data_IF_949687950757
#
_entry.id   IF_949687950757
#
_cell.length_a   1.000
_cell.length_b   1.000
_cell.length_c   1.000
_cell.angle_alpha   90.00
_cell.angle_beta   90.00
_cell.angle_gamma   90.00
#
_symmetry.space_group_name_H-M   'P 1'
#
loop_
_entity.id
_entity.type
_entity.pdbx_description
1 polymer ?
#
# COMPACT_ATOMS: atom_id res chain seq x y z
N UNK A 1 -4.99 30.41 5.92
CA UNK A 1 -3.63 29.79 5.72
C UNK A 1 -3.48 28.61 7.11
N UNK A 2 -3.14 29.33 8.31
CA UNK A 2 -3.13 28.72 9.32
C UNK A 2 -4.24 27.89 10.07
N UNK A 3 -5.42 29.12 9.76
CA UNK A 3 -7.10 29.13 10.35
C UNK A 3 -7.48 27.45 9.52
N UNK A 4 -7.26 27.98 8.32
CA UNK A 4 -8.11 26.82 7.02
C UNK A 4 -7.26 25.77 7.56
N UNK A 5 -5.91 25.99 7.27
CA UNK A 5 -5.15 24.24 7.88
C UNK A 5 -5.81 23.24 9.27
N UNK A 6 -6.28 24.34 10.18
CA UNK A 6 -6.89 23.44 11.50
C UNK A 6 -8.41 23.18 11.17
N UNK A 7 -9.03 23.98 10.73
CA UNK A 7 -10.10 23.95 10.24
C UNK A 7 -10.16 22.62 9.12
N UNK A 8 -9.28 22.43 8.58
CA UNK A 8 -9.14 21.22 7.72
C UNK A 8 -8.80 19.77 8.90
N UNK A 9 -8.18 20.06 9.80
CA UNK A 9 -7.51 19.00 10.36
C UNK A 9 -9.24 18.57 11.14
N UNK A 10 -10.10 19.52 11.75
CA UNK A 10 -11.23 19.24 12.61
C UNK A 10 -12.53 18.94 11.63
N UNK A 11 -11.88 18.39 10.40
CA UNK A 11 -12.69 18.35 9.55
C UNK A 11 -13.13 16.66 9.93
N UNK A 12 -14.77 16.46 9.44
CA UNK A 12 -15.10 14.72 9.13
C UNK A 12 -14.28 13.98 8.44
N UNK A 13 -13.29 14.61 7.38
CA UNK A 13 -12.53 14.11 6.03
C UNK A 13 -11.45 13.13 7.17
N UNK A 14 -10.69 14.10 8.01
CA UNK A 14 -9.72 13.86 9.02
C UNK A 14 -9.82 12.96 9.58
N UNK A 15 -11.66 12.64 10.14
CA UNK A 15 -11.47 11.71 11.38
C UNK A 15 -11.71 10.28 10.31
N UNK A 16 -12.42 10.26 9.68
CA UNK A 16 -12.34 9.29 8.40
C UNK A 16 -10.98 8.56 8.24
N UNK A 17 -10.04 9.42 7.09
CA UNK A 17 -8.61 9.33 7.07
C UNK A 17 -8.06 8.43 8.79
N UNK A 18 -8.36 8.52 9.52
CA UNK A 18 -7.78 8.39 10.84
C UNK A 18 -8.11 7.18 11.17
N UNK A 19 -9.68 6.45 11.02
CA UNK A 19 -10.42 5.40 10.76
C UNK A 19 -9.79 4.65 10.21
N UNK A 20 -9.62 4.94 8.78
CA UNK A 20 -9.16 3.93 8.16
C UNK A 20 -7.32 3.53 7.75
N UNK A 21 -6.97 5.13 8.59
CA UNK A 21 -5.13 4.40 8.45
C UNK A 21 -5.23 3.39 10.03
N UNK A 22 -5.95 3.63 10.61
CA UNK A 22 -6.23 2.52 12.11
C UNK A 22 -6.27 0.82 11.15
N UNK A 23 -7.47 0.97 10.44
CA UNK A 23 -7.86 -0.27 9.97
C UNK A 23 -6.51 -0.55 9.17
N UNK A 24 -5.84 0.28 8.48
CA UNK A 24 -4.74 0.06 7.30
C UNK A 24 -3.16 -0.30 8.03
N UNK A 25 -3.32 0.50 9.02
CA UNK A 25 -2.40 -0.12 10.33
C UNK A 25 -2.75 -1.67 10.65
N UNK A 26 -3.30 -1.91 11.33
CA UNK A 26 -3.54 -3.19 11.59
C UNK A 26 -3.02 -4.39 10.64
N UNK A 27 -3.62 -4.22 9.08
CA UNK A 27 -3.80 -5.11 8.42
C UNK A 27 -2.83 -5.20 7.79
N UNK A 28 -1.09 -3.86 7.99
CA UNK A 28 0.07 -3.93 7.53
C UNK A 28 0.50 -4.42 8.67
N UNK A 29 0.31 -4.59 9.65
CA UNK A 29 1.26 -5.18 10.83
C UNK A 29 0.37 -6.71 10.85
N UNK A 30 -0.84 -7.04 10.99
CA UNK A 30 -0.83 -8.47 10.51
C UNK A 30 0.04 -8.85 9.48
N UNK A 31 -0.94 -9.00 8.38
CA UNK A 31 0.05 -9.45 7.02
C UNK A 31 1.44 -9.01 6.56
N UNK A 32 1.74 -7.60 6.82
CA UNK A 32 3.10 -6.99 6.00
C UNK A 32 2.60 -6.34 4.71
N UNK A 33 1.11 -6.60 4.66
CA UNK A 33 0.83 -5.76 3.54
C UNK A 33 -0.45 -4.56 3.79
N UNK A 34 -1.21 -3.90 2.82
CA UNK A 34 -2.66 -3.71 2.73
C UNK A 34 -2.57 -1.95 3.36
N UNK A 35 -1.86 -1.51 3.77
CA UNK A 35 -1.99 0.02 3.68
C UNK A 35 -2.20 0.41 2.47
N UNK A 36 -1.23 0.28 1.62
CA UNK A 36 -1.58 1.38 0.15
C UNK A 36 -2.83 0.64 -0.80
N UNK A 37 -3.49 -0.70 -0.42
CA UNK A 37 -4.59 -1.51 -0.97
C UNK A 37 -6.20 -0.90 -0.25
N UNK A 38 -5.83 -0.46 1.08
CA UNK A 38 -7.02 0.41 1.60
C UNK A 38 -7.09 2.01 1.62
N UNK A 39 -6.13 2.96 2.21
CA UNK A 39 -5.69 4.04 1.95
C UNK A 39 -5.81 4.86 0.37
N UNK A 40 -5.41 3.87 -0.60
CA UNK A 40 -5.32 4.57 -2.23
C UNK A 40 -6.75 4.93 -2.46
N UNK A 41 -7.44 4.08 -2.40
CA UNK A 41 -8.95 4.35 -2.68
C UNK A 41 -9.31 5.17 -1.68
N UNK A 42 -9.09 5.48 -0.31
CA UNK A 42 -9.93 6.10 0.67
C UNK A 42 -9.37 7.35 0.30
N UNK A 43 -8.09 7.67 0.26
CA UNK A 43 -7.64 8.93 -0.11
C UNK A 43 -7.73 9.76 -1.50
N UNK A 44 -7.76 8.97 -2.31
CA UNK A 44 -8.26 9.73 -3.46
C UNK A 44 -9.97 9.97 -3.81
N UNK A 45 -10.50 9.60 -2.50
CA UNK A 45 -11.96 9.92 -2.79
C UNK A 45 -12.36 11.31 -1.78
N UNK A 46 -10.86 11.38 -0.92
CA UNK A 46 -11.27 12.48 0.22
C UNK A 46 -10.38 13.65 0.04
N UNK A 47 -9.32 13.59 -0.96
CA UNK A 47 -8.77 14.46 -1.33
C UNK A 47 -8.21 14.58 -2.84
N UNK A 48 -8.77 13.77 -3.78
CA UNK A 48 -8.29 13.16 -4.84
C UNK A 48 -7.00 12.67 -4.52
N UNK A 49 -6.67 11.82 -6.01
CA UNK A 49 -4.80 10.98 -6.46
C UNK A 49 -4.19 11.88 -6.15
N UNK A 50 -3.67 13.07 -6.66
CA UNK A 50 -3.12 14.18 -6.18
C UNK A 50 -2.30 14.17 -5.02
N UNK A 51 -2.92 14.62 -4.21
CA UNK A 51 -3.23 14.69 -2.76
C UNK A 51 -2.58 13.74 -1.95
N UNK A 52 -4.06 12.96 -2.07
CA UNK A 52 -4.40 11.38 -1.15
C UNK A 52 -3.26 10.62 -1.35
N UNK A 53 -2.47 10.13 -2.17
CA UNK A 53 -1.49 9.11 -3.27
C UNK A 53 -0.06 9.71 -2.09
N UNK A 54 0.30 10.75 -2.48
CA UNK A 54 1.64 11.05 -1.96
C UNK A 54 1.69 11.42 -0.07
N UNK A 55 0.82 11.38 0.62
CA UNK A 55 0.03 10.94 1.84
C UNK A 55 0.40 9.60 2.09
N UNK A 56 -0.39 8.71 1.73
CA UNK A 56 0.00 7.22 1.88
C UNK A 56 1.65 6.89 1.44
N UNK A 57 2.23 7.60 0.69
CA UNK A 57 3.76 6.55 -0.20
C UNK A 57 4.38 7.34 1.36
N UNK A 58 4.23 8.54 1.50
CA UNK A 58 5.04 9.28 2.66
C UNK A 58 4.87 8.33 4.46
N UNK A 59 3.60 7.96 4.66
CA UNK A 59 3.33 7.15 5.71
C UNK A 59 4.02 5.73 5.33
N UNK A 60 4.08 5.16 4.50
CA UNK A 60 4.50 3.73 4.09
C UNK A 60 5.64 3.85 4.02
N UNK A 61 6.30 4.40 3.63
CA UNK A 61 8.26 5.28 3.44
C UNK A 61 8.34 5.12 5.02
N UNK A 62 7.79 5.87 5.94
CA UNK A 62 8.07 6.32 7.56
C UNK A 62 7.78 4.65 8.27
N UNK A 63 6.48 3.86 7.78
CA UNK A 63 6.46 2.59 8.41
C UNK A 63 7.36 1.17 8.11
N UNK A 64 7.76 1.54 6.61
CA UNK A 64 8.91 0.60 6.31
C UNK A 64 10.27 0.41 7.08
N UNK A 65 10.61 1.77 7.30
CA UNK A 65 11.79 2.20 7.71
C UNK A 65 11.64 1.11 9.65
N UNK A 66 10.56 1.23 9.66
CA UNK A 66 10.54 0.70 11.38
C UNK A 66 10.26 -1.19 11.01
N UNK A 67 9.52 -1.25 10.20
CA UNK A 67 9.90 -2.96 9.44
C UNK A 67 10.78 -3.84 9.56
N UNK A 68 11.84 -2.67 8.84
CA UNK A 68 12.55 -3.87 7.87
C UNK A 68 13.68 -4.66 9.13
N UNK A 69 14.56 -3.52 9.64
CA UNK A 69 15.12 -4.50 10.60
C UNK A 69 14.71 -5.55 11.74
N UNK A 70 13.67 -5.82 11.91
CA UNK A 70 12.62 -7.02 11.97
C UNK A 70 12.26 -8.16 11.41
N UNK A 71 12.55 -7.75 10.03
CA UNK A 71 12.26 -8.74 9.18
C UNK A 71 13.09 -9.29 7.94
N UNK A 72 14.47 -8.10 8.01
CA UNK A 72 15.67 -8.53 7.50
C UNK A 72 15.86 -10.21 7.12
N UNK A 73 16.27 -10.40 8.06
CA UNK A 73 16.76 -11.97 8.47
C UNK A 73 15.80 -12.82 8.26
N UNK A 74 14.33 -13.14 8.31
CA UNK A 74 13.41 -13.35 7.76
C UNK A 74 13.26 -13.72 6.71
N UNK A 75 13.42 -12.63 5.74
CA UNK A 75 12.91 -12.25 4.42
C UNK A 75 14.03 -13.46 3.33
N UNK A 76 13.51 -13.60 1.76
CA UNK A 76 14.72 -14.00 0.98
C UNK A 76 14.93 -13.06 -0.23
N UNK A 77 15.98 -13.08 0.47
CA UNK A 77 16.50 -11.25 -0.45
C UNK A 77 16.96 -11.97 -1.73
N UNK A 78 17.48 -12.72 -1.79
CA UNK A 78 17.49 -13.58 -3.35
C UNK A 78 16.19 -13.05 -4.17
N UNK A 79 15.48 -13.72 -3.92
CA UNK A 79 13.80 -13.37 -4.62
C UNK A 79 13.28 -11.76 -4.66
N UNK A 80 13.40 -11.41 -3.15
CA UNK A 80 12.96 -9.95 -3.13
C UNK A 80 13.75 -8.94 -3.69
N UNK A 81 15.08 -9.26 -3.61
CA UNK A 81 16.30 -7.65 -4.23
C UNK A 81 16.04 -7.62 -5.65
N UNK A 82 16.05 -8.56 -6.50
CA UNK A 82 16.03 -8.31 -8.10
C UNK A 82 14.16 -7.73 -8.61
N UNK A 83 13.21 -8.49 -7.75
CA UNK A 83 12.24 -7.90 -7.53
C UNK A 83 11.64 -6.62 -7.08
N UNK A 84 12.20 -6.15 -6.29
CA UNK A 84 12.37 -4.95 -5.60
C UNK A 84 12.92 -3.97 -6.95
N UNK A 85 13.72 -4.21 -7.53
CA UNK A 85 15.09 -3.08 -7.89
C UNK A 85 14.57 -3.08 -9.13
N UNK A 86 13.83 -4.06 -9.67
CA UNK A 86 12.66 -4.08 -11.32
C UNK A 86 11.16 -3.10 -10.81
N UNK A 87 10.94 -3.47 -9.71
CA UNK A 87 9.76 -2.33 -9.32
C UNK A 87 10.37 -1.03 -8.91
N UNK A 88 11.38 -0.76 -8.32
CA UNK A 88 12.26 0.78 -8.07
C UNK A 88 12.05 1.47 -9.67
N UNK A 89 13.00 0.56 -10.50
CA UNK A 89 12.91 1.32 -11.74
C UNK A 89 11.51 1.52 -12.82
N UNK A 90 10.40 0.28 -11.95
CA UNK A 90 9.32 0.86 -13.13
C UNK A 90 8.38 1.63 -12.23
N UNK A 91 8.56 2.33 -11.25
CA UNK A 91 8.17 3.25 -10.01
C UNK A 91 7.79 4.68 -10.69
N UNK A 92 9.10 5.48 -11.00
CA UNK A 92 8.58 6.85 -11.58
C UNK A 92 8.13 6.67 -13.09
N UNK A 93 8.04 5.54 -13.71
CA UNK A 93 7.05 5.68 -15.30
C UNK A 93 5.20 5.20 -14.86
N UNK A 94 5.14 4.74 -13.94
CA UNK A 94 4.10 4.69 -13.06
C UNK A 94 3.71 6.18 -12.81
N UNK A 95 4.44 6.57 -11.94
CA UNK A 95 4.27 8.20 -11.37
C UNK A 95 3.89 9.04 -12.31
N UNK A 96 4.33 8.62 -13.82
CA UNK A 96 3.89 9.85 -14.67
C UNK A 96 2.57 9.69 -15.07
N UNK A 97 2.01 8.62 -14.61
CA UNK A 97 0.25 8.30 -15.05
C UNK A 97 -0.60 8.85 -13.73
N UNK A 98 0.02 8.83 -12.55
CA UNK A 98 -0.41 9.46 -11.76
C UNK A 98 -0.42 11.41 -11.86
N UNK A 99 0.85 11.64 -12.82
CA UNK A 99 0.71 13.05 -12.81
C UNK A 99 0.07 13.28 -13.70
N UNK A 100 -0.06 12.97 -14.74
CA UNK A 100 -0.97 13.08 -16.16
C UNK A 100 -2.22 12.79 -16.46
N UNK A 101 -2.59 11.47 -15.84
CA UNK A 101 -3.80 11.14 -15.88
C UNK A 101 -5.24 12.35 -15.36
N UNK A 102 -6.47 11.93 -15.98
CA UNK A 102 -7.58 12.51 -15.11
C UNK A 102 -7.68 12.14 -13.95
N UNK A 103 -7.95 12.55 -12.95
CA UNK A 103 -8.54 12.68 -11.48
C UNK A 103 -9.15 11.38 -11.23
N UNK A 104 -10.59 11.23 -12.07
CA UNK A 104 -11.79 10.87 -12.16
C UNK A 104 -11.06 9.35 -12.42
N UNK A 105 -10.82 9.49 -13.66
CA UNK A 105 -10.19 8.12 -14.25
C UNK A 105 -9.12 7.44 -13.50
N UNK A 106 -8.48 7.94 -12.64
CA UNK A 106 -7.78 7.36 -11.49
C UNK A 106 -8.16 6.99 -10.31
N UNK A 107 -8.97 7.51 -10.25
CA UNK A 107 -9.85 7.24 -8.94
C UNK A 107 -10.27 5.77 -9.25
N UNK A 108 -11.10 5.77 -10.09
CA UNK A 108 -12.31 4.92 -10.96
C UNK A 108 -11.26 3.86 -11.13
N UNK A 109 -9.98 3.62 -11.87
CA UNK A 109 -9.01 2.35 -11.94
C UNK A 109 -8.29 1.80 -10.62
N UNK A 110 -8.21 3.30 -9.65
CA UNK A 110 -7.50 2.49 -8.11
C UNK A 110 -8.91 2.08 -7.34
N UNK A 111 -10.31 2.29 -7.42
CA UNK A 111 -11.23 1.32 -6.97
C UNK A 111 -11.40 0.05 -7.97
N UNK A 112 -10.86 -0.48 -8.90
CA UNK A 112 -11.52 -1.21 -9.92
C UNK A 112 -10.41 -2.00 -9.59
N UNK A 113 -9.24 -1.54 -9.04
CA UNK A 113 -7.85 -2.65 -8.93
C UNK A 113 -8.16 -3.05 -7.22
N UNK A 114 -8.78 -2.36 -6.32
CA UNK A 114 -9.12 -2.75 -5.23
C UNK A 114 -10.19 -3.78 -5.31
N UNK A 115 -11.11 -3.84 -6.17
CA UNK A 115 -12.10 -4.79 -6.43
C UNK A 115 -11.35 -5.97 -6.78
N UNK A 116 -10.23 -5.88 -7.67
CA UNK A 116 -10.08 -7.11 -8.43
C UNK A 116 -9.08 -7.83 -7.09
N UNK A 117 -8.17 -7.18 -6.63
CA UNK A 117 -7.46 -7.67 -5.55
C UNK A 117 -8.66 -8.09 -4.17
N UNK A 118 -9.78 -7.76 -3.75
CA UNK A 118 -10.19 -8.32 -3.12
C UNK A 118 -11.01 -9.74 -3.35
N UNK A 119 -11.30 -9.87 -4.65
CA UNK A 119 -11.72 -10.80 -5.26
C UNK A 119 -10.40 -12.16 -5.33
N UNK A 120 -9.29 -11.45 -5.46
CA UNK A 120 -8.37 -12.29 -5.51
C UNK A 120 -8.05 -12.75 -4.30
N UNK A 121 -7.93 -12.19 -3.52
CA UNK A 121 -7.84 -12.65 -1.90
C UNK A 121 -8.38 -13.59 -1.16
N UNK A 122 -9.84 -13.69 -1.70
CA UNK A 122 -10.37 -14.82 -1.20
C UNK A 122 -10.42 -16.22 -2.37
N UNK A 123 -10.04 -15.98 -3.54
CA UNK A 123 -9.53 -16.96 -4.34
C UNK A 123 -8.49 -17.96 -3.76
N UNK A 124 -9.29 -19.30 -4.09
CA UNK A 124 -8.47 -20.21 -3.90
C UNK A 124 -7.04 -20.54 -4.96
N UNK A 125 -7.36 -19.52 -5.70
CA UNK A 125 -6.12 -19.42 -6.70
C UNK A 125 -4.47 -19.28 -5.79
N UNK A 126 -3.62 -20.12 -5.88
CA UNK A 126 -2.48 -20.05 -5.76
C UNK A 126 -1.51 -20.12 -6.87
N UNK A 127 -0.52 -19.27 -7.81
CA UNK A 127 0.01 -19.17 -8.36
C UNK A 127 0.96 -20.90 -7.45
N UNK A 128 1.28 -21.53 -8.77
CA UNK A 128 2.68 -23.22 -7.98
C UNK A 128 3.64 -23.10 -9.02
N UNK A 129 4.25 -22.17 -9.60
CA UNK A 129 5.14 -22.51 -10.21
C UNK A 129 6.36 -21.77 -9.71
N UNK A 130 7.97 -22.16 -10.29
CA UNK A 130 9.10 -21.71 -9.83
C UNK A 130 9.22 -20.32 -10.21
N UNK A 131 10.02 -19.56 -9.27
CA UNK A 131 10.04 -18.15 -9.26
C UNK A 131 11.24 -18.10 -9.91
N UNK A 132 11.76 -17.79 -11.63
CA UNK A 132 12.62 -17.39 -11.67
C UNK A 132 13.02 -15.66 -12.29
N UNK A 133 14.37 -15.24 -12.53
CA UNK A 133 14.77 -14.40 -12.15
C UNK A 133 13.86 -13.56 -13.41
N UNK A 134 13.65 -14.13 -14.70
CA UNK A 134 12.67 -12.47 -15.48
C UNK A 134 11.29 -12.61 -14.77
N UNK A 135 10.57 -13.91 -14.42
CA UNK A 135 9.54 -13.68 -13.70
C UNK A 135 9.54 -12.36 -12.33
N UNK A 136 10.26 -12.43 -11.53
CA UNK A 136 10.60 -11.59 -10.42
C UNK A 136 10.81 -10.24 -11.25
N UNK A 137 11.26 -9.89 -12.01
CA UNK A 137 11.70 -8.96 -12.83
C UNK A 137 10.32 -8.30 -13.73
N UNK A 138 9.06 -9.23 -14.32
CA UNK A 138 8.16 -9.36 -15.09
C UNK A 138 7.37 -8.53 -13.75
N UNK A 139 6.66 -9.46 -12.32
CA UNK A 139 6.14 -8.99 -11.64
C UNK A 139 6.69 -7.57 -10.62
N UNK A 140 8.24 -7.30 -10.41
CA UNK A 140 8.62 -6.45 -9.88
C UNK A 140 8.04 -5.31 -11.06
N UNK A 141 8.21 -5.43 -11.97
CA UNK A 141 8.09 -3.99 -13.01
C UNK A 141 6.12 -4.04 -13.07
N UNK A 142 5.71 -4.82 -13.32
CA UNK A 142 4.24 -4.49 -13.06
C UNK A 142 3.87 -3.95 -11.41
N UNK A 143 4.67 -4.32 -11.08
CA UNK A 143 4.21 -3.88 -9.24
C UNK A 143 4.27 -2.43 -9.29
N UNK A 144 5.81 -2.12 -9.82
CA UNK A 144 5.79 -0.76 -9.56
C UNK A 144 5.56 0.10 -10.77
N UNK A 145 5.46 -0.17 -11.51
CA UNK A 145 4.38 0.40 -12.38
C UNK A 145 2.85 0.63 -11.98
N UNK A 146 2.28 0.07 -10.85
CA UNK A 146 1.31 0.33 -10.46
C UNK A 146 1.39 1.16 -9.27
N UNK A 147 2.19 0.80 -8.41
CA UNK A 147 3.00 1.62 -7.42
C UNK A 147 3.03 3.21 -7.60
N UNK A 148 3.78 3.92 -8.70
CA UNK A 148 3.56 4.99 -9.32
C UNK A 148 2.40 5.78 -9.64
N UNK A 149 1.78 4.81 -10.31
CA UNK A 149 0.21 5.53 -11.02
C UNK A 149 -0.39 5.45 -9.70
N UNK A 150 -0.62 4.58 -8.79
CA UNK A 150 -1.95 4.68 -7.97
C UNK A 150 -1.91 4.49 -6.40
N UNK A 151 -0.51 4.22 -6.11
CA UNK A 151 -0.01 4.27 -4.62
C UNK A 151 0.43 2.37 -4.19
N UNK A 152 -0.12 1.72 -4.88
CA UNK A 152 -0.87 0.29 -4.93
C UNK A 152 0.45 -0.51 -5.52
N UNK A 153 1.12 -1.00 -4.73
CA UNK A 153 2.04 -2.33 -5.57
C UNK A 153 1.53 -3.88 -5.21
N UNK A 154 0.39 -4.27 -4.50
CA UNK A 154 0.26 -5.46 -3.90
C UNK A 154 -0.54 -6.39 -4.77
N UNK A 155 -1.19 -6.06 -5.85
CA UNK A 155 -2.14 -7.24 -5.90
C UNK A 155 -1.09 -8.09 -7.36
N UNK A 156 0.15 -7.94 -7.96
CA UNK A 156 1.05 -8.75 -8.83
C UNK A 156 2.09 -9.21 -7.88
N UNK A 157 2.86 -8.86 -6.74
CA UNK A 157 3.44 -9.23 -6.02
C UNK A 157 2.92 -9.87 -5.06
N UNK A 158 1.56 -9.95 -4.33
CA UNK A 158 1.29 -10.92 -3.19
C UNK A 158 0.40 -11.91 -3.72
N UNK A 159 0.10 -12.02 -5.23
CA UNK A 159 -0.40 -13.15 -5.95
C UNK A 159 0.84 -13.59 -5.85
N UNK A 160 2.44 -13.18 -6.58
CA UNK A 160 3.42 -13.92 -6.46
C UNK A 160 4.02 -14.45 -5.48
N UNK A 161 4.18 -14.39 -4.14
CA UNK A 161 4.57 -14.36 -3.38
C UNK A 161 3.59 -15.42 -2.26
N UNK A 162 2.52 -15.31 -2.48
CA UNK A 162 1.64 -16.27 -1.94
C UNK A 162 1.71 -17.41 -2.85
N UNK A 163 2.20 -17.66 -3.80
CA UNK A 163 3.14 -18.54 -4.40
C UNK A 163 3.66 -19.88 -3.52
N UNK A 164 4.54 -19.31 -2.57
CA UNK A 164 5.16 -19.98 -2.17
C UNK A 164 5.10 -20.71 -1.29
N UNK A 165 5.77 -22.07 -0.84
CA UNK A 165 6.11 -22.80 0.36
C UNK A 165 6.35 -22.58 1.54
N UNK A 166 7.07 -21.53 1.12
CA UNK A 166 7.47 -20.80 2.93
C UNK A 166 6.37 -20.63 3.78
N UNK A 167 7.20 -20.57 5.08
CA UNK A 167 6.39 -20.13 5.87
C UNK A 167 6.12 -18.99 6.04
N UNK A 168 4.42 -18.50 6.57
CA UNK A 168 3.51 -17.17 6.69
C UNK A 168 4.66 -16.25 7.45
N UNK A 169 5.26 -16.47 8.20
CA UNK A 169 6.40 -15.60 8.29
C UNK A 169 7.33 -15.43 7.90
N UNK A 170 8.38 -16.20 6.94
CA UNK A 170 8.74 -15.64 6.07
C UNK A 170 7.81 -14.49 4.40
N UNK A 171 6.63 -15.43 4.74
CA UNK A 171 5.72 -14.76 3.32
C UNK A 171 5.50 -12.89 4.13
N UNK A 172 5.46 -13.05 5.28
CA UNK A 172 5.07 -11.90 5.49
C UNK A 172 6.54 -10.97 5.46
N UNK A 173 7.79 -11.65 5.92
CA UNK A 173 9.22 -11.08 6.09
C UNK A 173 8.98 -10.12 4.68
N UNK A 174 9.21 -11.15 3.44
CA UNK A 174 9.31 -11.06 1.86
C UNK A 174 8.42 -9.60 1.37
N UNK A 175 7.13 -9.81 1.50
CA UNK A 175 6.17 -8.49 1.58
C UNK A 175 6.80 -7.07 2.26
N UNK A 176 7.11 -7.05 3.39
CA UNK A 176 7.45 -6.02 4.03
C UNK A 176 8.79 -5.78 3.19
N UNK A 177 9.78 -6.47 3.06
CA UNK A 177 11.10 -6.03 2.78
C UNK A 177 10.39 -5.65 0.85
N UNK A 178 10.04 -5.93 0.18
CA UNK A 178 9.44 -5.96 -0.85
C UNK A 178 8.58 -4.20 -1.10
N UNK A 179 8.22 -4.18 -0.07
CA UNK A 179 7.08 -2.71 0.19
C UNK A 179 8.28 -1.76 0.55
N UNK A 180 9.43 -2.10 1.62
CA UNK A 180 10.00 -1.48 1.78
C UNK A 180 11.27 -0.61 0.65
N UNK A 181 11.92 -1.52 -0.15
CA UNK A 181 12.74 -1.05 -1.07
C UNK A 181 12.17 -0.03 -2.05
N UNK A 182 10.63 -0.17 -2.03
CA UNK A 182 10.18 0.62 -3.46
C UNK A 182 9.36 1.77 -2.92
N UNK A 183 8.96 1.97 -1.45
CA UNK A 183 8.99 3.04 -0.39
C UNK A 183 9.65 4.20 -0.61
N UNK A 184 10.94 4.33 -0.85
CA UNK A 184 11.61 5.49 -1.05
C UNK A 184 11.45 6.05 -2.33
N UNK A 185 11.38 5.06 -3.18
CA UNK A 185 11.38 5.66 -4.89
C UNK A 185 10.32 5.87 -5.36
N UNK A 186 9.53 5.73 -4.48
CA UNK A 186 7.56 5.77 -4.41
C UNK A 186 7.56 7.39 -4.36
N UNK A 187 8.18 8.19 -3.28
CA UNK A 187 8.31 9.39 -2.51
C UNK A 187 8.26 10.62 -3.98
N UNK A 188 9.53 10.25 -4.80
CA UNK A 188 10.48 11.26 -5.20
C UNK A 188 9.47 11.60 -6.22
N UNK A 189 8.78 11.11 -7.25
CA UNK A 189 8.01 11.67 -8.25
C UNK A 189 7.17 12.87 -7.71
N UNK A 190 6.38 12.27 -7.07
CA UNK A 190 5.45 13.09 -6.68
C UNK A 190 6.22 14.71 -5.31
N UNK A 191 7.57 14.22 -4.91
CA UNK A 191 8.41 15.25 -4.40
C UNK A 191 8.68 16.21 -5.46
N UNK A 192 8.71 15.60 -6.79
CA UNK A 192 10.36 16.37 -7.70
C UNK A 192 8.74 16.99 -8.44
N UNK A 193 7.48 16.48 -8.63
CA UNK A 193 6.15 17.51 -9.40
C UNK A 193 5.60 18.13 -8.10
N UNK A 194 5.85 18.69 -7.04
CA UNK A 194 5.31 19.44 -6.46
C UNK A 194 4.05 19.02 -5.64
N UNK A 195 3.79 17.99 -5.85
CA UNK A 195 2.64 17.34 -5.18
C UNK A 195 2.54 17.20 -3.62
N UNK A 196 3.63 17.51 -3.30
CA UNK A 196 4.07 17.50 -1.29
C UNK A 196 4.27 18.92 -0.78
N UNK A 197 3.07 19.47 -0.62
CA UNK A 197 3.10 20.74 -0.08
C UNK A 197 2.61 20.72 1.51
N UNK A 198 2.32 21.77 1.80
CA UNK A 198 2.57 22.09 3.17
C UNK A 198 0.98 21.01 3.58
N UNK A 199 -0.08 21.49 3.22
CA UNK A 199 -1.05 20.60 3.16
C UNK A 199 -0.98 18.77 3.60
N UNK A 200 0.11 18.51 2.49
CA UNK A 200 0.35 16.85 2.23
C UNK A 200 0.89 16.74 3.54
N UNK A 201 1.75 17.74 3.82
CA UNK A 201 2.77 17.75 5.12
C UNK A 201 2.29 17.41 6.42
N UNK A 202 1.12 18.47 6.90
CA UNK A 202 0.35 18.29 7.82
C UNK A 202 -0.40 17.07 7.48
N UNK A 203 -1.41 16.73 7.05
CA UNK A 203 -2.15 15.71 6.74
C UNK A 203 -1.30 14.80 7.33
N UNK A 204 -0.37 14.14 6.83
CA UNK A 204 0.87 12.93 6.83
C UNK A 204 0.81 13.47 8.96
N UNK A 205 1.36 14.22 9.20
CA UNK A 205 2.06 14.35 10.00
C UNK A 205 1.30 13.84 11.42
N UNK A 206 -0.21 14.44 11.14
CA UNK A 206 -1.38 13.98 11.79
C UNK A 206 -2.21 12.78 12.16
N UNK A 207 -1.70 12.07 10.99
CA UNK A 207 -2.16 10.82 10.59
C UNK A 207 -1.15 9.37 11.00
N UNK A 208 0.12 9.96 11.35
CA UNK A 208 1.60 9.17 11.16
C UNK A 208 1.27 8.28 12.69
N UNK A 209 1.37 9.04 13.64
CA UNK A 209 1.49 8.58 14.96
C UNK A 209 -0.27 7.15 14.82
N UNK A 210 -1.51 7.82 14.66
CA UNK A 210 -2.13 6.46 14.34
C UNK A 210 -1.34 5.67 14.10
N UNK A 211 -0.74 5.80 12.63
CA UNK A 211 -0.40 4.68 12.12
C UNK A 211 1.33 3.56 12.42
N UNK A 212 1.73 4.43 12.83
CA UNK A 212 2.76 3.90 14.20
C UNK A 212 2.40 3.62 15.24
N UNK A 213 1.04 3.49 15.81
CA UNK A 213 0.76 2.57 16.95
C UNK A 213 -0.06 1.48 16.37
N UNK A 214 -0.79 1.61 15.15
CA UNK A 214 -1.57 0.65 14.56
C UNK A 214 -1.31 -0.26 14.23
N UNK A 215 0.03 -0.27 13.76
CA UNK A 215 1.00 -1.58 12.96
C UNK A 215 1.60 -2.65 13.93
N UNK A 216 2.23 -1.53 14.99
CA UNK A 216 2.44 -3.00 16.02
C UNK A 216 1.13 -3.43 16.82
N UNK A 217 0.38 -3.16 17.01
CA UNK A 217 -1.25 -3.84 17.51
C UNK A 217 -1.27 -5.09 16.43
N UNK A 218 -1.05 -4.52 15.58
CA UNK A 218 -1.38 -5.31 13.83
C UNK A 218 -0.75 -6.43 14.33
N UNK A 219 0.67 -6.03 13.69
CA UNK A 219 1.95 -7.19 13.94
C UNK A 219 1.82 -8.35 15.44
N UNK A 220 1.00 -8.00 16.72
CA UNK A 220 0.85 -8.65 17.69
C UNK A 220 -0.68 -9.56 17.36
N UNK A 221 -1.39 -9.25 16.71
CA UNK A 221 -2.50 -9.67 16.10
C UNK A 221 -1.92 -10.92 15.33
N UNK A 222 -1.23 -10.99 14.47
CA UNK A 222 -0.89 -11.79 13.85
C UNK A 222 -0.38 -13.47 14.58
N UNK A 223 -0.02 -13.09 15.56
CA UNK A 223 0.14 -14.32 16.37
C UNK A 223 -1.11 -15.39 17.13
N UNK A 224 -2.30 -14.28 16.87
CA UNK A 224 -3.39 -14.56 18.32
C UNK A 224 -4.87 -14.82 16.93
N UNK A 225 -5.26 -14.41 16.05
CA UNK A 225 -5.80 -14.17 15.07
C UNK A 225 -5.65 -15.25 13.88
N UNK A 226 -7.05 -16.14 13.62
CA UNK A 226 -6.16 -17.26 12.42
C UNK A 226 -6.49 -16.23 11.53
N UNK A 227 -5.66 -16.59 10.26
CA UNK A 227 -5.69 -16.40 8.74
C UNK A 227 -6.70 -16.23 8.08
N UNK A 228 -7.44 -17.16 8.65
CA UNK A 228 -9.15 -17.35 7.72
C UNK A 228 -9.96 -15.67 8.29
N UNK A 229 -10.16 -15.42 9.59
CA UNK A 229 -10.65 -14.17 10.22
C UNK A 229 -10.41 -12.82 9.16
N UNK A 230 -9.01 -12.79 8.82
CA UNK A 230 -7.94 -11.79 8.93
C UNK A 230 -8.37 -11.45 7.31
N UNK A 231 -8.38 -12.61 6.31
CA UNK A 231 -8.72 -13.03 5.09
C UNK A 231 -10.34 -12.46 4.63
N UNK A 232 -11.31 -12.90 5.36
CA UNK A 232 -12.36 -12.07 5.26
C UNK A 232 -13.16 -10.53 5.87
N UNK A 233 -12.29 -10.38 6.82
CA UNK A 233 -12.28 -8.93 7.00
C UNK A 233 -11.41 -8.32 6.10
N UNK A 234 -10.39 -8.63 5.47
CA UNK A 234 -9.68 -7.47 4.37
C UNK A 234 -10.79 -8.07 3.18
N UNK A 235 -11.16 -8.74 2.64
CA UNK A 235 -12.15 -8.63 1.71
C UNK A 235 -13.91 -7.77 1.57
N UNK A 236 -14.42 -8.10 3.10
CA UNK A 236 -15.10 -7.29 2.85
C UNK A 236 -14.92 -5.50 2.93
N UNK A 237 -13.88 -5.36 3.67
CA UNK A 237 -13.47 -3.94 3.73
C UNK A 237 -13.13 -3.34 2.39
N UNK A 238 -11.97 -4.10 2.03
CA UNK A 238 -11.33 -3.82 0.13
C UNK A 238 -13.04 -4.04 -0.77
N UNK A 239 -14.12 -4.70 -0.44
CA UNK A 239 -15.24 -4.81 -1.68
C UNK A 239 -15.56 -3.10 -1.51
N UNK A 240 -15.97 -2.66 -0.08
CA UNK A 240 -16.71 -1.54 0.69
C UNK A 240 -15.94 -0.53 0.09
N UNK A 241 -15.03 -0.34 0.09
CA UNK A 241 -13.80 0.65 -0.46
C UNK A 241 -13.35 1.11 -1.71
N UNK A 242 -13.17 -0.31 -2.50
CA UNK A 242 -13.50 -0.32 -3.64
C UNK A 242 -14.38 0.11 -4.85
N UNK A 243 -15.93 0.08 -4.20
CA UNK A 243 -17.48 0.04 -4.64
C UNK A 243 -17.58 1.30 -4.42
N UNK A 244 -17.12 2.24 -3.43
CA UNK A 244 -17.14 3.93 -3.22
C UNK A 244 -15.88 4.48 -4.07
N UNK A 245 -15.05 4.00 -4.33
CA UNK A 245 -13.73 4.44 -4.71
C UNK A 245 -14.43 4.78 -6.54
N UNK A 246 -15.17 3.77 -6.83
CA UNK A 246 -15.17 2.97 -8.52
C UNK A 246 -16.94 3.88 -8.67
N UNK A 247 -17.54 4.60 -7.87
CA UNK A 247 -18.62 5.28 -7.81
C UNK A 247 -18.42 6.94 -7.66
N UNK A 248 -17.50 7.26 -6.83
CA UNK A 248 -17.24 8.32 -7.06
C UNK A 248 -16.42 8.99 -7.90
#
# INVERSE_FOLDING_TARGET
MTAELLEGLVSWRMLAAACAVVVAGLMRGYAGFGTAILLAPIFSVLWGPRAGIPILLIMEMLVSVQLVPKVWRQANQRVILPLGLAACLATPFGAYVLLTADGVVLKRVIGALVLVFGVLILSPWRYRGTRPLGLNIAVGTVSGLMKGATGMSGPPVILYLLSGMEAAREHRANLILFFATIAIVSVLPPLIAGLIDLTVVVRTLALLPVMLVAVPIGARLFHVVPERWYRRFAFAILVLVGAIALIA
#
